data_IF_060480085152
#
_entry.id   IF_060480085152
#
_cell.length_a   1.000
_cell.length_b   1.000
_cell.length_c   1.000
_cell.angle_alpha   90.00
_cell.angle_beta   90.00
_cell.angle_gamma   90.00
#
_symmetry.space_group_name_H-M   'P 1'
#
loop_
_entity.id
_entity.type
_entity.pdbx_description
1 polymer ?
#
# COMPACT_ATOMS: atom_id res chain seq x y z
N UNK A 1 27.47 11.94 22.25
CA UNK A 1 26.29 11.36 22.08
C UNK A 1 25.88 10.81 20.62
N UNK A 2 25.85 9.27 20.73
CA UNK A 2 25.71 8.89 18.93
C UNK A 2 24.19 8.51 19.48
N UNK A 3 23.44 9.08 18.66
CA UNK A 3 21.82 8.96 18.72
C UNK A 3 21.55 7.48 17.76
N UNK A 4 21.14 6.38 18.37
CA UNK A 4 21.43 5.34 17.97
C UNK A 4 19.88 5.58 16.96
N UNK A 5 20.05 5.44 15.82
CA UNK A 5 18.49 5.59 15.49
C UNK A 5 17.52 4.08 15.92
N UNK A 6 16.78 4.75 16.55
CA UNK A 6 15.44 3.69 16.97
C UNK A 6 15.10 2.23 15.55
N UNK A 7 15.06 1.15 16.41
CA UNK A 7 14.93 -0.13 15.26
C UNK A 7 13.34 0.75 14.68
N UNK A 8 12.64 0.30 13.98
CA UNK A 8 11.02 0.97 13.39
C UNK A 8 10.54 -0.32 14.30
N UNK A 9 9.85 0.25 15.10
CA UNK A 9 8.68 0.00 16.00
C UNK A 9 7.87 -1.17 15.16
N UNK A 10 7.64 -2.35 15.83
CA UNK A 10 7.39 -3.42 14.87
C UNK A 10 5.92 -3.59 14.84
N UNK A 11 4.65 -2.90 15.45
CA UNK A 11 3.85 -2.61 15.05
C UNK A 11 3.84 -1.76 14.15
N UNK A 12 4.50 -0.72 13.25
CA UNK A 12 4.47 0.13 12.20
C UNK A 12 3.51 -0.84 11.13
N UNK A 13 2.81 -0.28 10.59
CA UNK A 13 2.23 -0.89 9.20
C UNK A 13 0.60 -2.36 9.64
N UNK A 14 0.55 -2.27 11.01
CA UNK A 14 0.32 -3.52 11.37
C UNK A 14 -1.55 -3.08 11.12
N UNK A 15 -2.62 -3.98 10.59
CA UNK A 15 -4.18 -3.83 10.48
C UNK A 15 -4.43 -3.36 11.91
N UNK A 16 -4.83 -2.59 12.07
CA UNK A 16 -5.61 -1.92 13.30
C UNK A 16 -6.81 -3.00 13.75
N UNK A 17 -6.62 -3.37 15.13
CA UNK A 17 -8.12 -4.25 15.69
C UNK A 17 -9.42 -4.08 14.91
N UNK A 18 -9.39 -2.63 15.35
CA UNK A 18 -10.96 -2.14 14.81
C UNK A 18 -11.44 -2.13 13.15
N UNK A 19 -9.82 -2.53 12.49
CA UNK A 19 -10.61 -2.65 11.20
C UNK A 19 -10.08 -3.88 10.81
N UNK A 20 -9.68 -4.86 11.38
CA UNK A 20 -9.50 -6.29 11.43
C UNK A 20 -10.31 -6.81 10.33
N UNK A 21 -12.07 -7.10 10.61
CA UNK A 21 -12.85 -7.58 9.71
C UNK A 21 -13.15 -6.71 8.55
N UNK A 22 -13.19 -5.41 8.76
CA UNK A 22 -12.93 -5.15 6.97
C UNK A 22 -11.60 -5.06 6.22
N UNK A 23 -10.51 -5.20 6.62
CA UNK A 23 -9.17 -5.92 5.73
C UNK A 23 -9.81 -7.05 5.41
N UNK A 24 -9.85 -8.30 6.70
CA UNK A 24 -10.02 -9.50 6.00
C UNK A 24 -10.79 -9.67 4.91
N UNK A 25 -12.05 -8.92 5.07
CA UNK A 25 -13.32 -9.27 3.74
C UNK A 25 -12.43 -8.72 2.44
N UNK A 26 -11.66 -7.56 2.20
CA UNK A 26 -11.40 -6.59 1.04
C UNK A 26 -10.37 -7.32 0.84
N UNK A 27 -9.10 -7.99 1.49
CA UNK A 27 -8.12 -8.10 0.87
C UNK A 27 -8.18 -10.05 0.95
N UNK A 28 -8.74 -10.77 1.67
CA UNK A 28 -8.81 -12.23 2.03
C UNK A 28 -7.76 -13.00 2.37
N UNK A 29 -7.60 -13.78 1.10
CA UNK A 29 -5.90 -14.51 1.41
C UNK A 29 -5.33 -13.79 1.33
N UNK A 30 -5.35 -12.67 0.53
CA UNK A 30 -3.99 -11.81 0.47
C UNK A 30 -3.82 -10.56 1.61
N UNK A 31 -4.09 -10.35 2.59
CA UNK A 31 -4.44 -9.85 3.38
C UNK A 31 -2.88 -9.92 4.54
N UNK A 32 -2.18 -10.86 4.22
CA UNK A 32 -0.64 -10.62 4.42
C UNK A 32 0.08 -10.26 3.51
N UNK A 33 -0.64 -10.31 1.85
CA UNK A 33 0.33 -8.89 1.30
C UNK A 33 -0.03 -7.57 1.59
N UNK A 34 -1.28 -7.51 1.91
CA UNK A 34 -1.53 -5.98 1.94
C UNK A 34 -1.28 -5.53 3.05
N UNK A 35 -0.72 -6.44 4.44
CA UNK A 35 0.31 -5.84 5.56
C UNK A 35 1.28 -5.28 5.66
N UNK A 36 1.72 -5.88 4.67
CA UNK A 36 3.28 -6.13 4.19
C UNK A 36 3.71 -4.98 3.21
N UNK A 37 2.50 -5.26 2.51
CA UNK A 37 2.83 -3.61 1.82
C UNK A 37 2.25 -1.99 2.74
N UNK A 38 1.82 -2.10 3.78
CA UNK A 38 1.43 -1.48 4.42
C UNK A 38 2.63 -1.28 5.70
N UNK A 39 3.84 -1.76 5.72
CA UNK A 39 4.53 -1.80 6.39
C UNK A 39 5.22 -0.89 5.97
N UNK A 40 5.69 -1.42 4.52
CA UNK A 40 6.44 -0.79 3.59
C UNK A 40 6.03 0.54 3.44
N UNK A 41 4.75 1.19 3.21
CA UNK A 41 4.56 2.14 3.51
C UNK A 41 4.56 3.13 4.66
N UNK A 42 4.53 2.44 5.61
CA UNK A 42 5.09 3.43 6.97
C UNK A 42 6.20 3.26 7.25
N UNK A 43 7.22 2.68 6.67
CA UNK A 43 8.79 2.38 7.00
C UNK A 43 9.18 3.51 5.70
N UNK A 44 9.86 2.66 4.55
CA UNK A 44 10.39 3.06 3.34
C UNK A 44 9.75 4.18 2.78
N UNK A 45 8.36 4.19 2.81
CA UNK A 45 7.65 4.92 1.58
C UNK A 45 7.53 6.29 2.86
N UNK A 46 7.87 6.57 4.23
CA UNK A 46 8.23 7.87 4.54
C UNK A 46 9.80 8.14 4.72
N UNK A 47 10.39 6.90 4.61
CA UNK A 47 11.85 7.89 4.36
C UNK A 47 12.03 8.06 3.01
N UNK A 48 11.57 7.78 2.41
CA UNK A 48 11.03 8.39 0.69
C UNK A 48 10.51 9.63 0.32
N UNK A 49 9.92 10.14 1.20
CA UNK A 49 8.92 11.06 1.20
C UNK A 49 7.70 10.49 0.44
N UNK A 50 7.23 9.58 0.14
CA UNK A 50 6.35 8.81 -0.31
C UNK A 50 4.74 9.11 0.64
N UNK A 51 5.03 9.09 2.16
CA UNK A 51 4.17 8.92 2.98
C UNK A 51 4.45 10.20 3.36
N UNK A 52 3.31 9.92 4.56
CA UNK A 52 4.03 11.94 5.48
C UNK A 52 3.79 11.22 7.09
N UNK A 53 4.69 11.67 7.87
CA UNK A 53 5.00 10.78 9.18
C UNK A 53 3.92 10.43 10.00
N UNK A 54 3.45 12.03 10.08
CA UNK A 54 1.92 11.65 10.21
C UNK A 54 0.29 10.61 9.45
N UNK A 55 0.87 10.63 8.58
CA UNK A 55 -0.13 9.27 7.42
C UNK A 55 0.37 7.87 7.59
N UNK A 56 1.53 7.74 8.17
CA UNK A 56 1.97 6.29 8.57
C UNK A 56 1.51 5.54 9.44
N UNK A 57 0.73 6.20 10.56
CA UNK A 57 -0.07 5.85 11.80
C UNK A 57 -1.57 5.15 11.46
N UNK A 58 -2.06 5.93 10.39
CA UNK A 58 -3.10 6.26 9.53
C UNK A 58 -3.64 5.01 8.33
N UNK A 59 -2.30 4.59 7.89
CA UNK A 59 -1.95 3.47 6.70
C UNK A 59 -2.73 2.82 5.91
N UNK A 60 -3.82 2.16 7.39
CA UNK A 60 -4.88 1.36 7.18
C UNK A 60 -6.60 2.32 6.78
N UNK A 61 -6.87 3.17 7.90
CA UNK A 61 -8.03 4.04 7.28
C UNK A 61 -8.03 4.77 6.18
N UNK A 62 -6.99 5.74 5.91
CA UNK A 62 -6.76 6.83 5.24
C UNK A 62 -6.46 5.77 3.58
N UNK A 63 -5.63 4.94 3.36
CA UNK A 63 -5.35 4.83 2.27
C UNK A 63 -5.70 3.43 2.13
N UNK A 64 -5.43 2.28 2.64
CA UNK A 64 -5.59 0.91 2.34
C UNK A 64 -7.19 0.50 1.84
N UNK A 65 -7.70 0.96 3.00
CA UNK A 65 -9.15 -0.01 2.96
C UNK A 65 -9.93 1.65 1.42
N UNK A 66 -9.38 2.48 2.00
CA UNK A 66 -9.96 3.80 0.93
C UNK A 66 -9.95 3.95 -0.51
N UNK A 67 -8.33 2.84 -0.67
CA UNK A 67 -8.63 2.30 -2.44
C UNK A 67 -9.06 1.46 -2.35
N UNK A 68 -8.94 0.29 -1.68
CA UNK A 68 -9.62 -1.14 -1.78
C UNK A 68 -11.13 -1.19 -1.90
N UNK A 69 -12.08 0.10 -1.13
CA UNK A 69 -13.29 -0.24 -1.71
C UNK A 69 -13.74 0.47 -3.21
N UNK A 70 -12.82 0.96 -3.92
CA UNK A 70 -13.22 1.32 -5.23
C UNK A 70 -13.00 -0.53 -5.78
N UNK A 71 -12.33 -1.16 -5.75
CA UNK A 71 -12.23 -2.81 -6.05
C UNK A 71 -13.30 -3.86 -6.38
N UNK A 72 -14.47 -2.97 -5.88
CA UNK A 72 -15.88 -3.29 -5.91
C UNK A 72 -16.65 -2.83 -7.42
N UNK A 73 -16.33 -2.05 -7.90
CA UNK A 73 -16.69 -1.60 -8.68
C UNK A 73 -16.19 -1.83 -9.81
N UNK A 74 -14.53 -2.30 -10.15
CA UNK A 74 -14.23 -2.97 -11.38
C UNK A 74 -14.38 -4.47 -11.78
N UNK A 75 -15.06 -4.44 -13.01
CA UNK A 75 -15.34 -5.99 -13.39
C UNK A 75 -14.25 -7.11 -13.52
N UNK A 76 -14.18 -8.33 -13.78
CA UNK A 76 -13.52 -9.37 -13.73
C UNK A 76 -12.48 -9.30 -14.87
N UNK A 77 -11.08 -9.20 -14.84
CA UNK A 77 -10.63 -9.25 -16.38
C UNK A 77 -10.58 -8.12 -16.63
N UNK A 78 -10.88 -7.25 -16.16
CA UNK A 78 -11.03 -5.23 -16.47
C UNK A 78 -9.30 -4.96 -16.87
N UNK A 79 -8.91 -4.26 -17.04
CA UNK A 79 -7.53 -3.74 -16.96
C UNK A 79 -7.41 -1.97 -16.72
N UNK A 80 -6.93 -2.21 -15.52
CA UNK A 80 -6.45 -0.96 -14.87
C UNK A 80 -5.30 -0.21 -14.79
N UNK A 81 -5.62 1.01 -15.24
CA UNK A 81 -4.57 2.07 -15.16
C UNK A 81 -4.39 3.30 -14.38
N UNK A 82 -3.41 3.43 -13.19
CA UNK A 82 -3.37 4.51 -12.26
C UNK A 82 -2.38 5.68 -12.85
N UNK A 83 -2.90 6.46 -12.86
CA UNK A 83 -2.31 7.75 -13.60
C UNK A 83 -1.53 8.45 -12.10
N UNK A 84 -0.26 8.83 -12.21
CA UNK A 84 0.11 9.42 -11.02
C UNK A 84 0.38 8.53 -10.01
N UNK A 85 0.71 7.02 -9.73
CA UNK A 85 0.66 6.29 -8.71
C UNK A 85 1.67 6.39 -7.68
N UNK A 86 2.39 7.36 -7.92
CA UNK A 86 2.83 8.14 -6.98
C UNK A 86 3.55 7.17 -5.61
N UNK A 87 2.87 6.62 -4.41
CA UNK A 87 3.66 5.19 -4.00
C UNK A 87 2.81 4.17 -4.14
N UNK A 88 2.09 3.80 -5.40
CA UNK A 88 1.50 2.58 -5.50
C UNK A 88 -0.32 2.83 -5.24
N UNK A 89 -0.62 3.80 -4.65
CA UNK A 89 -2.19 4.06 -4.42
C UNK A 89 -2.90 4.82 -6.20
N UNK A 90 -3.72 4.94 -6.17
CA UNK A 90 -4.90 2.87 -5.35
C UNK A 90 -3.94 1.96 -6.34
N UNK A 91 -3.44 1.90 -6.99
CA UNK A 91 -3.15 0.41 -8.38
C UNK A 91 -2.43 -0.52 -7.25
N UNK A 92 -1.52 -0.41 -6.38
CA UNK A 92 -1.02 -1.56 -5.81
C UNK A 92 -1.77 -1.94 -4.87
N UNK A 93 -3.05 -1.35 -4.08
CA UNK A 93 -4.05 -1.57 -3.43
C UNK A 93 -4.60 -2.83 -4.11
N UNK A 94 -5.30 -2.20 -5.08
CA UNK A 94 -6.15 -2.48 -6.15
C UNK A 94 -6.05 -4.14 -6.49
N UNK A 95 -4.90 -4.37 -7.18
CA UNK A 95 -3.76 -5.50 -7.84
C UNK A 95 -3.60 -6.68 -6.44
N UNK A 96 -3.16 -5.72 -5.31
CA UNK A 96 -3.47 -6.89 -4.39
C UNK A 96 -4.90 -7.16 -3.26
N UNK A 97 -5.98 -6.66 -3.83
CA UNK A 97 -7.62 -6.80 -3.44
C UNK A 97 -8.00 -7.91 -4.86
N UNK A 98 -7.43 -7.51 -5.34
CA UNK A 98 -8.17 -8.05 -6.84
C UNK A 98 -7.41 -8.92 -8.31
N UNK A 99 -6.84 -10.27 -7.48
CA UNK A 99 -6.26 -11.17 -8.72
C UNK A 99 -6.30 -11.42 -10.18
N UNK A 100 -7.56 -11.05 -10.30
CA UNK A 100 -8.28 -11.10 -11.40
C UNK A 100 -8.66 -10.04 -12.33
N UNK A 101 -7.29 -8.83 -12.26
CA UNK A 101 -7.76 -7.68 -12.70
C UNK A 101 -6.24 -7.74 -13.30
N UNK A 102 -5.78 -6.61 -14.30
CA UNK A 102 -4.46 -6.08 -14.82
C UNK A 102 -4.10 -4.46 -14.21
N UNK A 103 -3.68 -4.60 -13.56
CA UNK A 103 -2.97 -2.83 -12.82
C UNK A 103 -1.76 -2.39 -13.96
N UNK A 104 -1.53 -1.29 -14.60
CA UNK A 104 -0.69 -0.48 -15.01
C UNK A 104 -0.36 0.55 -14.04
N UNK A 105 0.65 0.51 -13.73
CA UNK A 105 1.27 2.36 -12.45
C UNK A 105 1.63 3.00 -13.72
N UNK A 106 1.42 3.98 -13.66
CA UNK A 106 2.11 5.25 -14.54
C UNK A 106 2.77 6.15 -13.30
N UNK A 107 3.96 6.35 -13.67
CA UNK A 107 4.49 7.43 -12.80
C UNK A 107 5.98 7.94 -13.11
N UNK A 108 5.99 9.53 -13.26
CA UNK A 108 6.82 10.22 -14.21
C UNK A 108 8.12 10.41 -13.71
N UNK A 109 7.83 10.61 -12.07
CA UNK A 109 9.45 10.42 -11.12
C UNK A 109 10.04 9.34 -11.26
N UNK A 110 11.37 9.15 -11.76
CA UNK A 110 12.12 8.10 -11.97
C UNK A 110 12.35 7.28 -10.41
N UNK A 111 12.37 8.04 -9.50
CA UNK A 111 12.80 7.27 -7.62
C UNK A 111 11.39 6.94 -7.58
N UNK A 112 10.09 7.21 -8.13
CA UNK A 112 9.18 6.75 -7.59
C UNK A 112 8.64 5.58 -8.31
N UNK A 113 8.90 5.76 -9.71
CA UNK A 113 9.39 3.99 -10.76
C UNK A 113 9.93 3.29 -9.64
N UNK A 114 10.99 3.52 -9.59
CA UNK A 114 11.65 2.91 -8.58
C UNK A 114 11.57 1.76 -7.41
N UNK A 115 10.83 3.13 -6.94
CA UNK A 115 9.97 2.09 -5.50
C UNK A 115 8.89 1.28 -5.89
N UNK A 116 8.54 1.39 -7.21
CA UNK A 116 7.01 0.45 -7.62
C UNK A 116 7.73 -0.69 -7.82
N UNK A 117 8.94 -0.64 -8.71
CA UNK A 117 9.15 -1.87 -9.42
C UNK A 117 9.74 -2.69 -7.96
N UNK A 118 10.42 -1.90 -7.04
CA UNK A 118 10.73 -2.45 -5.71
C UNK A 118 9.59 -3.33 -5.02
N UNK A 119 8.15 -2.55 -5.12
CA UNK A 119 7.58 -3.18 -4.42
C UNK A 119 6.64 -4.31 -5.45
N UNK A 120 6.45 -4.30 -6.61
CA UNK A 120 6.36 -5.67 -7.44
C UNK A 120 7.01 -6.95 -7.97
N UNK A 121 8.55 -6.64 -7.35
CA UNK A 121 9.28 -7.91 -7.34
C UNK A 121 9.49 -8.56 -5.77
N UNK A 122 9.05 -7.56 -4.62
CA UNK A 122 9.06 -8.34 -3.40
C UNK A 122 8.45 -9.57 -3.03
#
# INVERSE_FOLDING_TARGET
MTHDPAAPDSSAGGVPASLESAATRLFGPRLDLATSYARLLATEGVVRGLIGPREAPRIWDRHLLNCAVVAELISSGETVIDVGSGAGLPGIVLAVARSDISVTLIEPLARRTAFLTEVVEA
#
